data_IF_537434773616
#
_entry.id   IF_537434773616
#
_cell.length_a   1.000
_cell.length_b   1.000
_cell.length_c   1.000
_cell.angle_alpha   90.00
_cell.angle_beta   90.00
_cell.angle_gamma   90.00
#
_symmetry.space_group_name_H-M   'P 1'
#
loop_
_entity.id
_entity.type
_entity.pdbx_description
1 polymer ?
#
# COMPACT_ATOMS: atom_id res chain seq x y z
N UNK A 1 -10.19 9.42 7.36
CA UNK A 1 -11.07 9.92 5.94
C UNK A 1 -10.15 8.25 4.99
N UNK A 2 -11.06 7.27 4.69
CA UNK A 2 -10.43 6.53 4.20
C UNK A 2 -9.94 6.63 2.58
N UNK A 3 -9.17 6.26 2.12
CA UNK A 3 -9.11 6.19 0.39
C UNK A 3 -8.63 4.69 0.05
N UNK A 4 -9.37 4.50 -1.26
CA UNK A 4 -9.24 2.96 -1.84
C UNK A 4 -8.24 3.46 -2.86
N UNK A 5 -7.48 2.21 -2.79
CA UNK A 5 -6.23 2.81 -3.90
C UNK A 5 -6.12 0.83 -4.50
N UNK A 6 -5.94 1.32 -6.12
CA UNK A 6 -5.21 0.25 -6.75
C UNK A 6 -3.91 -0.32 -6.91
N UNK A 7 -3.74 -1.64 -5.98
CA UNK A 7 -2.25 -1.77 -5.51
C UNK A 7 -1.51 -2.02 -6.73
N UNK A 8 -2.00 -2.27 -8.13
CA UNK A 8 -1.70 -3.10 -9.71
C UNK A 8 -1.83 -2.14 -10.15
N UNK A 9 -2.05 -0.78 -10.27
CA UNK A 9 -1.63 0.13 -11.36
C UNK A 9 -0.29 0.73 -11.49
N UNK A 10 0.11 0.47 -13.01
CA UNK A 10 1.02 1.11 -13.35
C UNK A 10 2.33 0.10 -13.61
N UNK A 11 3.28 0.60 -14.29
CA UNK A 11 4.54 -0.59 -14.72
C UNK A 11 5.13 -1.50 -13.88
N UNK A 12 5.08 -0.07 -11.99
CA UNK A 12 6.02 -0.74 -10.94
C UNK A 12 5.69 -1.01 -10.12
N UNK A 13 4.22 -1.51 -10.57
CA UNK A 13 3.48 -2.20 -8.83
C UNK A 13 3.33 -3.30 -8.83
N UNK A 14 3.21 -4.15 -7.21
CA UNK A 14 3.19 -3.23 -6.39
C UNK A 14 3.70 -2.48 -5.22
N UNK A 15 4.88 -2.41 -5.45
CA UNK A 15 5.61 -2.06 -4.75
C UNK A 15 6.44 -0.90 -4.41
N UNK A 16 6.01 -0.12 -5.60
CA UNK A 16 5.85 2.02 -5.98
C UNK A 16 4.44 2.13 -5.20
N UNK A 17 3.27 0.99 -5.38
CA UNK A 17 2.18 1.73 -5.01
C UNK A 17 2.09 1.78 -3.43
N UNK A 18 2.40 0.47 -2.70
CA UNK A 18 2.93 0.88 -1.53
C UNK A 18 3.60 1.44 -0.63
N UNK A 19 5.25 2.18 -1.47
CA UNK A 19 5.58 3.30 -0.80
C UNK A 19 4.93 4.27 -0.90
N UNK A 20 4.53 4.89 -1.97
CA UNK A 20 3.04 5.88 -1.95
C UNK A 20 2.44 6.23 -0.55
N UNK A 21 1.83 4.99 -0.45
CA UNK A 21 0.77 4.36 0.46
C UNK A 21 1.04 5.00 1.79
N UNK A 22 2.05 4.30 2.45
CA UNK A 22 3.17 4.06 3.66
C UNK A 22 3.34 5.39 4.03
N UNK A 23 3.90 6.35 2.70
CA UNK A 23 4.48 7.91 2.72
C UNK A 23 2.94 8.83 2.75
N UNK A 24 1.88 8.22 2.38
CA UNK A 24 0.53 9.08 2.72
C UNK A 24 0.05 8.83 3.91
N UNK A 25 0.12 7.58 4.58
CA UNK A 25 -0.26 7.20 6.07
C UNK A 25 0.59 8.01 6.52
N UNK A 26 1.72 8.08 6.64
CA UNK A 26 2.82 8.85 7.53
C UNK A 26 2.67 10.03 7.70
N UNK A 27 2.48 10.63 6.29
CA UNK A 27 3.05 12.54 6.33
C UNK A 27 1.28 13.16 5.90
N UNK A 28 0.01 12.51 6.13
CA UNK A 28 -1.43 13.06 5.84
C UNK A 28 -2.16 12.36 7.03
N UNK A 29 -1.90 11.64 7.66
CA UNK A 29 -2.19 10.84 8.81
C UNK A 29 -3.48 9.38 7.99
N UNK A 30 -4.16 9.52 7.06
CA UNK A 30 -5.46 9.37 6.50
C UNK A 30 -4.87 7.54 6.43
N UNK A 31 -6.23 6.45 6.43
CA UNK A 31 -6.46 5.17 6.39
C UNK A 31 -6.34 4.72 5.18
N UNK A 32 -5.65 4.06 4.58
CA UNK A 32 -5.66 3.48 2.75
C UNK A 32 -6.54 2.06 3.16
N UNK A 33 -7.25 1.66 2.11
CA UNK A 33 -8.30 0.24 1.83
C UNK A 33 -7.33 -0.23 0.12
N UNK A 34 -6.60 -1.11 0.21
CA UNK A 34 -5.67 -1.65 -0.86
C UNK A 34 -6.56 -2.89 -1.86
N UNK A 35 -7.17 -2.29 -2.73
CA UNK A 35 -7.34 -3.46 -4.10
C UNK A 35 -6.49 -4.40 -4.79
N UNK A 36 -6.74 -5.44 -4.90
CA UNK A 36 -5.71 -6.55 -5.66
C UNK A 36 -5.72 -7.79 -4.27
N UNK A 37 -4.37 -8.09 -4.64
CA UNK A 37 -4.47 -9.88 -4.46
C UNK A 37 -4.20 -9.57 -2.92
N UNK A 38 -4.19 -9.58 -2.18
CA UNK A 38 -3.59 -9.74 -0.90
C UNK A 38 -2.69 -10.56 -0.45
N UNK A 39 -2.69 -12.11 -0.96
CA UNK A 39 -1.23 -12.32 -0.53
C UNK A 39 -0.34 -12.13 -1.23
N UNK A 40 -0.02 -11.31 -2.44
CA UNK A 40 0.76 -10.53 -3.01
C UNK A 40 1.28 -9.68 -2.50
N UNK A 41 0.40 -8.54 -2.23
CA UNK A 41 0.77 -7.33 -1.29
C UNK A 41 1.46 -7.54 -0.28
N UNK A 42 0.76 -8.46 1.14
CA UNK A 42 1.23 -8.29 1.62
C UNK A 42 3.24 -9.30 1.89
N UNK A 43 3.12 -10.14 0.49
CA UNK A 43 4.37 -10.91 0.56
C UNK A 43 5.56 -9.46 0.39
N UNK A 44 5.09 -8.81 -0.94
CA UNK A 44 6.11 -7.60 -1.25
C UNK A 44 6.01 -6.58 -0.16
N UNK A 45 5.05 -5.93 0.52
CA UNK A 45 5.47 -5.07 2.08
C UNK A 45 6.16 -5.87 2.96
N UNK A 46 6.38 -7.14 2.68
CA UNK A 46 7.63 -8.02 3.85
C UNK A 46 8.54 -8.28 3.22
N UNK A 47 8.87 -8.82 2.10
CA UNK A 47 10.12 -8.62 1.15
C UNK A 47 10.71 -7.10 1.28
N UNK A 48 10.27 -5.78 1.47
CA UNK A 48 10.86 -4.50 1.23
C UNK A 48 10.61 -3.98 2.22
N UNK A 49 10.29 -4.72 3.67
CA UNK A 49 10.12 -3.66 4.71
C UNK A 49 9.13 -2.27 5.03
N UNK A 50 7.84 -2.80 4.18
CA UNK A 50 6.64 -1.30 4.19
C UNK A 50 6.11 -1.96 5.22
N UNK A 51 5.74 -0.60 6.32
CA UNK A 51 4.91 -1.52 7.19
C UNK A 51 3.38 -1.15 6.30
N UNK A 52 2.52 -1.90 6.61
CA UNK A 52 0.84 -1.79 6.55
C UNK A 52 -0.05 -1.30 7.57
N UNK A 53 0.83 -0.46 8.55
CA UNK A 53 -0.25 -0.15 9.09
C UNK A 53 -1.11 1.29 8.61
N UNK A 54 -2.55 1.15 9.55
CA UNK A 54 -3.24 2.12 8.60
C UNK A 54 -3.50 1.66 6.57
N UNK A 55 -3.32 0.56 6.85
CA UNK A 55 -3.21 -0.04 4.99
C UNK A 55 -4.33 -1.29 5.24
N UNK A 56 -5.29 -1.72 4.81
CA UNK A 56 -6.39 -2.82 5.21
C UNK A 56 -6.19 -3.31 3.39
#
# INVERSE_FOLDING_TARGET
MKIIVDAFGGDNAPLEILKGCALAVQGLGIDIALTGREAEIRRVASENGISLERME
#
